data_IF_486101306325
#
_entry.id   IF_486101306325
#
_cell.length_a   1.000
_cell.length_b   1.000
_cell.length_c   1.000
_cell.angle_alpha   90.00
_cell.angle_beta   90.00
_cell.angle_gamma   90.00
#
_symmetry.space_group_name_H-M   'P 1'
#
loop_
_entity.id
_entity.type
_entity.pdbx_description
1 polymer ?
#
# COMPACT_ATOMS: atom_id res chain seq x y z
N UNK A 1 -15.89 28.80 3.78
CA UNK A 1 -14.83 27.90 2.85
C UNK A 1 -14.83 26.58 3.10
N UNK A 2 -15.92 26.00 2.53
CA UNK A 2 -15.92 24.01 3.09
C UNK A 2 -16.59 23.50 2.13
N UNK A 3 -16.98 23.71 1.20
CA UNK A 3 -17.61 23.76 -0.05
C UNK A 3 -16.66 22.64 -1.60
N UNK A 4 -16.06 23.30 -1.60
CA UNK A 4 -14.93 22.90 -2.72
C UNK A 4 -14.45 21.17 -2.67
N UNK A 5 -13.92 21.04 -1.80
CA UNK A 5 -13.89 19.21 -2.01
C UNK A 5 -14.21 18.49 -1.78
N UNK A 6 -16.13 18.27 -2.07
CA UNK A 6 -16.56 17.41 -1.90
C UNK A 6 -17.27 17.61 -3.87
N UNK A 7 -17.59 18.83 -4.33
CA UNK A 7 -17.93 18.78 -5.74
C UNK A 7 -16.94 18.17 -6.66
N UNK A 8 -15.55 18.03 -6.44
CA UNK A 8 -14.50 17.67 -7.39
C UNK A 8 -14.48 15.63 -7.38
N UNK A 9 -14.95 15.08 -6.50
CA UNK A 9 -15.51 13.42 -6.32
C UNK A 9 -17.01 13.41 -7.05
N UNK A 10 -17.83 14.52 -6.90
CA UNK A 10 -18.92 13.78 -8.15
C UNK A 10 -19.09 14.38 -9.42
N UNK A 11 -18.14 15.44 -9.80
CA UNK A 11 -18.07 15.57 -10.91
C UNK A 11 -17.17 14.77 -11.91
N UNK A 12 -16.71 13.99 -11.41
CA UNK A 12 -16.01 12.84 -11.76
C UNK A 12 -16.63 11.71 -12.56
N UNK A 13 -17.68 11.31 -11.61
CA UNK A 13 -18.75 10.62 -11.96
C UNK A 13 -19.45 10.87 -13.44
N UNK A 14 -19.57 12.17 -13.87
CA UNK A 14 -20.55 13.13 -14.68
C UNK A 14 -19.74 12.87 -16.21
N UNK A 15 -18.50 13.26 -15.82
CA UNK A 15 -17.68 13.63 -16.91
C UNK A 15 -17.19 12.18 -17.87
N UNK A 16 -17.44 10.66 -17.29
CA UNK A 16 -17.26 9.64 -17.82
C UNK A 16 -18.66 8.85 -18.63
N UNK A 17 -19.90 9.84 -18.17
CA UNK A 17 -21.26 9.06 -19.08
C UNK A 17 -21.44 10.48 -19.73
N UNK A 18 -21.42 10.08 -21.46
CA UNK A 18 -22.00 11.02 -22.56
C UNK A 18 -23.28 11.87 -21.97
N UNK A 19 -23.29 12.93 -22.57
CA UNK A 19 -24.49 13.64 -22.22
C UNK A 19 -25.45 13.15 -20.88
N UNK A 20 -26.04 13.97 -19.80
CA UNK A 20 -26.46 13.51 -18.90
C UNK A 20 -28.16 13.20 -19.43
N UNK A 21 -28.36 12.00 -19.33
CA UNK A 21 -29.79 10.90 -18.99
C UNK A 21 -30.73 11.38 -17.84
N UNK A 22 -31.87 11.48 -18.12
CA UNK A 22 -32.54 11.64 -17.03
C UNK A 22 -32.87 10.50 -15.93
N UNK A 23 -31.92 9.89 -15.78
CA UNK A 23 -31.11 9.14 -15.06
C UNK A 23 -30.56 9.29 -13.77
N UNK A 24 -29.65 10.32 -14.10
CA UNK A 24 -28.47 10.78 -13.63
C UNK A 24 -29.33 12.05 -12.81
N UNK A 25 -30.22 12.24 -12.60
CA UNK A 25 -31.17 13.51 -11.59
C UNK A 25 -31.58 12.94 -10.20
N UNK A 26 -31.18 11.00 -10.57
CA UNK A 26 -31.90 10.63 -9.06
C UNK A 26 -30.94 9.99 -8.27
N UNK A 27 -30.03 10.38 -8.47
CA UNK A 27 -28.62 10.07 -7.25
C UNK A 27 -29.03 10.71 -6.09
N UNK A 28 -29.30 9.97 -5.23
CA UNK A 28 -29.77 10.81 -4.17
C UNK A 28 -27.99 11.26 -3.27
N UNK A 29 -27.74 12.17 -3.55
CA UNK A 29 -26.55 12.87 -2.40
C UNK A 29 -26.08 12.70 -1.35
N UNK A 30 -27.49 12.46 -0.32
CA UNK A 30 -27.54 12.60 0.69
C UNK A 30 -27.07 10.54 1.01
N UNK A 31 -27.36 10.37 0.23
CA UNK A 31 -27.45 8.66 0.17
C UNK A 31 -25.95 8.07 0.03
N UNK A 32 -25.06 9.13 -1.21
CA UNK A 32 -23.85 8.91 -1.28
C UNK A 32 -23.03 8.65 -0.20
N UNK A 33 -22.88 10.26 0.72
CA UNK A 33 -22.60 10.74 1.68
C UNK A 33 -23.04 9.71 3.22
N UNK A 34 -23.66 8.94 3.02
CA UNK A 34 -24.12 7.77 4.14
C UNK A 34 -23.32 6.51 4.01
N UNK A 35 -23.19 6.01 2.73
CA UNK A 35 -22.42 5.48 2.17
C UNK A 35 -20.83 5.66 2.37
N UNK A 36 -20.05 6.66 2.18
CA UNK A 36 -19.33 6.98 2.21
C UNK A 36 -18.50 7.87 3.97
N UNK A 37 -19.83 7.59 4.59
CA UNK A 37 -19.48 7.31 6.36
C UNK A 37 -19.00 6.79 6.82
N UNK A 38 -17.83 6.36 7.52
CA UNK A 38 -16.52 5.53 8.07
C UNK A 38 -18.03 4.58 9.59
N UNK A 39 -18.90 4.89 9.70
CA UNK A 39 -19.86 3.99 10.31
C UNK A 39 -20.21 3.31 9.79
N UNK A 40 -20.82 3.17 8.43
CA UNK A 40 -21.49 2.41 7.51
C UNK A 40 -21.30 0.70 7.78
N UNK A 41 -21.70 -0.26 8.34
CA UNK A 41 -21.80 -1.19 8.10
C UNK A 41 -21.97 -2.12 6.85
N UNK A 42 -20.55 -3.26 6.53
CA UNK A 42 -20.81 -3.88 5.71
C UNK A 42 -21.70 -4.09 4.93
N UNK A 43 -22.69 -4.54 4.85
CA UNK A 43 -24.06 -5.53 4.78
C UNK A 43 -25.00 -3.90 3.89
N UNK A 44 -23.93 -2.60 4.16
CA UNK A 44 -25.64 -1.38 4.05
C UNK A 44 -24.63 -1.17 2.43
N UNK A 45 -23.66 -1.31 2.18
CA UNK A 45 -22.67 -1.29 1.15
C UNK A 45 -23.25 -2.32 -0.25
N UNK A 46 -23.51 -3.77 0.32
CA UNK A 46 -23.92 -4.64 -0.93
C UNK A 46 -25.79 -3.89 -1.60
N UNK A 47 -26.33 -2.99 -0.30
CA UNK A 47 -27.97 -3.13 -0.89
C UNK A 47 -27.86 -1.83 -2.05
N UNK A 48 -26.65 -0.47 -1.87
CA UNK A 48 -27.20 0.51 -2.52
C UNK A 48 -26.09 0.41 -3.97
N UNK A 49 -24.85 -0.02 -3.97
CA UNK A 49 -23.77 -0.14 -5.20
C UNK A 49 -24.87 -1.15 -6.38
N UNK A 50 -25.85 -2.30 -6.27
CA UNK A 50 -26.26 -3.34 -6.98
C UNK A 50 -27.54 -2.61 -7.33
N UNK A 51 -27.82 -0.87 -6.89
CA UNK A 51 -28.82 -0.54 -7.35
C UNK A 51 -28.84 0.38 -8.43
N UNK A 52 -29.21 0.02 -9.42
CA UNK A 52 -29.46 1.17 -10.94
C UNK A 52 -28.46 0.67 -11.97
N UNK A 53 -28.24 1.76 -12.70
CA UNK A 53 -26.88 1.81 -13.57
C UNK A 53 -25.79 1.09 -13.79
N UNK A 54 -25.38 1.16 -12.36
CA UNK A 54 -24.27 0.24 -12.29
C UNK A 54 -24.22 -1.01 -12.40
N UNK A 55 -25.30 -1.33 -12.18
CA UNK A 55 -25.48 -3.02 -12.43
C UNK A 55 -25.12 -3.26 -13.89
N UNK A 56 -25.36 -2.72 -14.98
CA UNK A 56 -25.40 -3.35 -16.12
C UNK A 56 -23.60 -3.34 -16.49
N UNK A 57 -22.86 -2.63 -15.70
CA UNK A 57 -21.74 -2.39 -16.06
C UNK A 57 -20.52 -3.01 -15.28
N UNK A 58 -21.41 -3.51 -14.24
CA UNK A 58 -20.91 -4.86 -13.56
C UNK A 58 -21.00 -6.36 -14.11
N UNK A 59 -22.09 -6.20 -15.04
CA UNK A 59 -22.23 -7.51 -15.61
C UNK A 59 -21.57 -7.80 -16.87
N UNK A 60 -21.00 -6.86 -17.48
CA UNK A 60 -20.26 -7.06 -18.65
C UNK A 60 -18.26 -7.72 -18.31
N UNK A 61 -18.25 -7.45 -16.58
CA UNK A 61 -16.89 -8.11 -16.42
C UNK A 61 -16.84 -9.45 -15.25
N UNK A 62 -16.34 -10.35 -16.17
CA UNK A 62 -16.00 -11.89 -15.75
C UNK A 62 -15.04 -11.67 -14.10
N UNK A 63 -15.10 -12.55 -13.45
CA UNK A 63 -13.94 -12.62 -12.21
C UNK A 63 -12.97 -13.50 -13.25
N UNK A 64 -11.65 -13.53 -13.08
CA UNK A 64 -10.50 -13.99 -14.03
C UNK A 64 -9.97 -14.79 -12.98
N UNK A 65 -9.65 -15.94 -13.12
CA UNK A 65 -8.75 -16.37 -12.15
C UNK A 65 -7.21 -16.70 -12.90
N UNK A 66 -7.13 -15.82 -13.66
CA UNK A 66 -5.58 -15.84 -14.71
C UNK A 66 -5.83 -14.45 -15.68
N UNK A 67 -4.75 -13.40 -15.42
CA UNK A 67 -4.67 -12.96 -16.64
C UNK A 67 -3.52 -12.95 -17.91
N UNK A 68 -2.44 -13.81 -17.04
CA UNK A 68 -1.64 -14.27 -17.85
C UNK A 68 -0.46 -13.06 -18.21
N UNK A 69 -0.52 -12.69 -16.93
CA UNK A 69 1.10 -11.28 -16.67
C UNK A 69 1.78 -12.39 -15.90
N UNK A 70 3.18 -12.08 -16.35
CA UNK A 70 4.13 -12.76 -15.42
C UNK A 70 4.50 -11.86 -14.40
N UNK A 71 4.61 -12.86 -13.22
CA UNK A 71 5.01 -11.83 -11.74
C UNK A 71 6.01 -11.13 -11.91
N UNK A 72 6.22 -9.75 -11.57
CA UNK A 72 7.57 -9.29 -11.73
C UNK A 72 8.93 -9.62 -11.01
N UNK A 73 8.70 -10.53 -10.19
CA UNK A 73 9.81 -11.36 -9.62
C UNK A 73 10.18 -12.51 -10.40
N UNK A 74 9.64 -12.36 -11.44
CA UNK A 74 9.98 -13.53 -12.38
C UNK A 74 10.64 -13.38 -13.70
N UNK A 75 9.94 -12.10 -13.78
CA UNK A 75 10.34 -11.71 -15.36
C UNK A 75 11.82 -11.07 -15.57
N UNK A 76 12.24 -11.29 -16.81
CA UNK A 76 13.92 -11.41 -17.15
C UNK A 76 13.93 -10.18 -17.40
N UNK A 77 15.36 -9.22 -17.89
CA UNK A 77 15.11 -7.77 -18.36
C UNK A 77 14.77 -7.93 -19.77
N UNK A 78 14.77 -9.04 -20.47
CA UNK A 78 14.48 -8.69 -22.18
C UNK A 78 12.98 -9.30 -21.95
N UNK A 79 12.44 -9.57 -21.19
CA UNK A 79 10.94 -9.80 -20.77
C UNK A 79 10.30 -8.46 -20.39
N UNK A 80 8.78 -7.94 -21.18
CA UNK A 80 8.35 -6.07 -21.08
C UNK A 80 6.98 -6.46 -20.83
N UNK A 81 6.87 -5.54 -20.08
CA UNK A 81 5.39 -5.00 -19.89
C UNK A 81 5.47 -3.93 -20.05
N UNK A 82 4.42 -3.64 -21.50
CA UNK A 82 4.63 -2.27 -22.05
C UNK A 82 5.91 -1.37 -21.98
N UNK A 83 7.00 -1.85 -22.48
CA UNK A 83 8.17 -1.78 -22.28
C UNK A 83 9.07 -1.57 -20.92
N UNK A 84 8.35 -2.05 -20.07
CA UNK A 84 8.90 -2.03 -18.76
C UNK A 84 9.64 -3.45 -18.21
N UNK A 85 10.46 -3.65 -18.35
CA UNK A 85 11.59 -5.04 -18.26
C UNK A 85 11.04 -5.74 -16.82
N UNK A 86 11.55 -6.97 -16.37
CA UNK A 86 11.09 -7.34 -14.95
C UNK A 86 12.14 -6.68 -13.86
N UNK A 87 12.02 -7.58 -12.55
CA UNK A 87 12.65 -7.45 -11.45
C UNK A 87 12.47 -5.90 -10.86
N UNK A 88 12.17 -6.44 -9.31
CA UNK A 88 11.92 -5.77 -8.53
C UNK A 88 12.87 -4.21 -8.04
N UNK A 89 13.98 -4.38 -8.75
CA UNK A 89 14.70 -3.19 -8.77
C UNK A 89 15.46 -3.23 -9.90
N UNK A 90 14.65 -3.60 -10.87
CA UNK A 90 14.73 -3.41 -12.46
C UNK A 90 15.99 -4.41 -13.16
N UNK A 91 15.94 -4.37 -14.48
CA UNK A 91 17.03 -5.38 -15.33
C UNK A 91 16.91 -7.08 -14.86
N UNK A 92 16.06 -7.14 -14.43
CA UNK A 92 15.79 -8.90 -14.45
C UNK A 92 15.81 -8.78 -12.49
N UNK A 93 16.52 -7.68 -12.12
CA UNK A 93 16.69 -8.54 -10.70
C UNK A 93 16.09 -7.87 -9.57
N UNK A 94 15.75 -8.52 -8.51
CA UNK A 94 14.92 -8.60 -7.26
C UNK A 94 15.90 -8.37 -5.90
N UNK A 95 17.06 -8.37 -6.04
CA UNK A 95 17.52 -7.57 -4.95
C UNK A 95 18.06 -6.37 -5.34
N UNK A 96 18.60 -5.19 -4.22
CA UNK A 96 18.60 -4.16 -4.49
C UNK A 96 20.15 -4.10 -4.96
N UNK A 97 21.02 -2.83 -5.78
CA UNK A 97 22.24 -2.67 -6.39
C UNK A 97 22.95 -2.41 -5.52
N UNK A 98 24.29 -2.92 -5.18
CA UNK A 98 25.46 -2.95 -4.09
C UNK A 98 25.64 -1.36 -3.62
N UNK A 99 25.61 0.04 -4.08
CA UNK A 99 25.22 1.08 -3.52
C UNK A 99 24.04 1.13 -2.63
N UNK A 100 22.60 0.55 -3.35
CA UNK A 100 21.70 0.67 -2.15
C UNK A 100 21.29 -0.10 -1.49
N UNK A 101 21.71 -1.28 -1.27
CA UNK A 101 22.33 -2.27 -0.14
C UNK A 101 23.16 -1.93 0.91
N UNK A 102 24.22 -1.11 0.72
CA UNK A 102 25.69 -0.57 1.70
C UNK A 102 24.39 0.32 2.08
N UNK A 103 23.34 1.47 1.67
CA UNK A 103 23.22 2.51 2.28
C UNK A 103 21.47 1.74 3.37
N UNK A 104 21.15 0.89 2.82
CA UNK A 104 20.14 -0.15 3.90
C UNK A 104 20.81 -0.34 5.48
N UNK A 105 21.77 -0.80 4.90
CA UNK A 105 22.77 -1.50 6.16
C UNK A 105 22.85 -0.60 7.15
N UNK A 106 23.74 0.79 6.48
CA UNK A 106 24.24 1.92 7.06
C UNK A 106 22.81 2.73 7.87
N UNK A 107 21.60 2.63 7.15
CA UNK A 107 20.24 3.31 7.94
C UNK A 107 19.80 2.01 9.33
N UNK A 108 19.97 0.80 8.80
CA UNK A 108 19.17 -0.64 9.44
C UNK A 108 20.30 -0.17 10.83
N UNK A 109 21.51 -0.03 11.12
CA UNK A 109 22.47 0.14 12.29
C UNK A 109 22.08 1.51 13.08
N UNK A 110 21.61 2.52 12.28
CA UNK A 110 20.98 3.55 13.57
C UNK A 110 19.37 3.35 13.92
N UNK A 111 18.68 1.90 13.59
CA UNK A 111 17.76 1.35 14.85
C UNK A 111 17.93 1.00 15.72
N UNK A 112 17.46 1.87 16.74
CA UNK A 112 17.78 2.01 18.26
C UNK A 112 16.62 1.74 19.20
N UNK A 113 16.36 1.19 20.12
CA UNK A 113 15.16 1.63 21.41
C UNK A 113 15.44 3.13 21.35
N UNK A 114 14.51 4.41 21.23
CA UNK A 114 14.40 5.68 21.64
C UNK A 114 12.82 5.64 22.67
N UNK A 115 13.52 6.68 23.27
CA UNK A 115 12.75 7.02 24.51
C UNK A 115 11.40 7.83 23.59
N UNK A 116 10.26 8.35 24.40
CA UNK A 116 9.17 9.29 23.73
C UNK A 116 10.08 11.08 23.32
N UNK A 117 10.83 11.09 23.65
CA UNK A 117 11.63 12.50 22.67
C UNK A 117 12.91 11.66 21.69
N UNK A 118 12.37 10.39 21.15
CA UNK A 118 13.02 9.77 20.46
C UNK A 118 14.73 9.96 20.57
N UNK A 119 15.30 9.96 21.53
CA UNK A 119 17.00 9.52 22.09
C UNK A 119 16.67 8.19 21.86
N UNK A 120 18.29 7.39 21.50
CA UNK A 120 18.57 6.32 22.02
C UNK A 120 18.30 6.34 23.93
N UNK A 121 17.84 5.01 23.77
CA UNK A 121 17.31 4.85 25.28
C UNK A 121 16.90 2.87 25.79
N UNK A 122 17.85 2.47 26.72
CA UNK A 122 17.81 1.19 27.27
C UNK A 122 16.00 0.79 27.47
N UNK A 123 14.91 1.59 28.11
CA UNK A 123 13.74 1.03 27.74
C UNK A 123 12.93 1.49 26.90
N UNK A 124 13.55 2.64 25.99
CA UNK A 124 12.85 2.76 24.85
C UNK A 124 11.86 1.64 24.24
N UNK A 125 11.44 2.52 22.56
CA UNK A 125 11.03 1.66 21.62
C UNK A 125 11.40 1.56 20.47
N UNK A 126 11.49 0.36 19.84
CA UNK A 126 11.33 0.42 18.27
C UNK A 126 9.99 0.27 17.70
N UNK A 127 9.11 1.68 16.99
CA UNK A 127 8.22 1.60 16.62
C UNK A 127 8.23 1.60 15.05
N UNK A 128 7.41 0.30 14.75
CA UNK A 128 6.68 -0.36 13.07
C UNK A 128 5.59 -0.39 13.05
N UNK A 129 5.17 0.61 11.96
CA UNK A 129 3.91 1.40 11.64
C UNK A 129 3.83 0.84 10.15
N UNK A 130 2.63 0.12 10.61
CA UNK A 130 1.52 -0.27 8.93
C UNK A 130 1.01 1.04 8.43
N UNK A 131 1.59 1.82 6.96
CA UNK A 131 0.57 2.64 6.73
C UNK A 131 0.13 2.35 5.34
N UNK A 132 -1.53 2.75 4.97
CA UNK A 132 -1.78 2.36 3.67
C UNK A 132 -3.52 2.33 3.63
N UNK A 133 -3.85 1.99 2.85
CA UNK A 133 -5.88 1.20 2.64
C UNK A 133 -6.43 0.58 3.40
N UNK A 134 -7.45 0.49 3.40
CA UNK A 134 -8.48 -1.15 3.98
C UNK A 134 -7.74 -2.37 4.17
N UNK A 135 -7.65 -3.06 2.99
CA UNK A 135 -6.31 -4.03 3.12
C UNK A 135 -5.31 -4.34 3.65
N UNK A 136 -4.53 -3.05 3.64
CA UNK A 136 -2.97 -2.93 4.11
C UNK A 136 -3.65 -3.16 5.65
N UNK A 137 -4.79 -2.24 6.04
CA UNK A 137 -4.81 -2.69 7.40
C UNK A 137 -5.23 -3.57 8.14
N UNK A 138 -6.42 -4.28 7.56
CA UNK A 138 -6.56 -5.86 7.80
C UNK A 138 -5.12 -7.09 7.84
N UNK A 139 -4.44 -6.59 7.08
CA UNK A 139 -3.12 -7.16 7.15
C UNK A 139 -2.17 -7.50 7.56
N UNK A 140 -2.03 -5.78 8.10
CA UNK A 140 -1.04 -5.81 9.20
C UNK A 140 -1.77 -5.89 10.50
N UNK A 141 -2.85 -6.07 10.67
CA UNK A 141 -3.53 -6.09 12.27
C UNK A 141 -3.20 -7.38 12.07
N UNK A 142 -3.63 -8.23 11.42
CA UNK A 142 -3.49 -9.70 11.74
C UNK A 142 -1.61 -10.17 11.62
N UNK A 143 -0.60 -9.39 11.13
CA UNK A 143 0.67 -9.54 11.04
C UNK A 143 1.36 -9.05 12.41
N UNK A 144 0.18 -7.46 12.97
CA UNK A 144 0.77 -7.53 14.17
C UNK A 144 0.31 -8.71 15.34
N UNK A 145 -0.68 -9.07 15.27
CA UNK A 145 -1.38 -10.06 16.05
C UNK A 145 -0.29 -11.29 16.35
N UNK A 146 0.18 -11.58 15.12
CA UNK A 146 1.03 -12.77 14.76
C UNK A 146 2.68 -12.61 15.54
N UNK A 147 2.91 -11.01 15.20
CA UNK A 147 4.48 -11.19 15.82
C UNK A 147 4.24 -10.60 17.30
N UNK A 148 2.63 -10.30 17.59
CA UNK A 148 3.03 -10.41 19.09
C UNK A 148 3.12 -11.44 19.79
N UNK A 149 2.25 -12.56 19.09
CA UNK A 149 2.46 -14.03 19.99
C UNK A 149 3.97 -14.82 19.51
N UNK A 150 4.96 -14.24 19.00
CA UNK A 150 6.39 -14.91 18.77
C UNK A 150 6.77 -14.48 19.69
N UNK A 151 7.70 -15.77 19.93
CA UNK A 151 8.89 -15.62 21.21
C UNK A 151 10.05 -15.07 20.39
N UNK A 152 10.13 -14.99 19.43
CA UNK A 152 11.81 -14.03 18.28
C UNK A 152 11.15 -12.81 18.59
N UNK A 153 10.34 -12.30 18.78
CA UNK A 153 9.69 -10.71 19.06
C UNK A 153 10.75 -10.27 20.10
N UNK A 154 11.54 -8.91 19.47
CA UNK A 154 11.84 -8.06 20.57
C UNK A 154 11.15 -7.65 21.95
N UNK A 155 11.41 -7.44 22.84
CA UNK A 155 10.64 -6.85 23.84
C UNK A 155 9.80 -5.36 23.64
N UNK A 156 11.40 -4.71 23.40
CA UNK A 156 11.30 -2.99 22.67
C UNK A 156 10.57 -2.78 21.23
N UNK A 157 10.05 -4.01 20.35
CA UNK A 157 9.49 -3.55 19.51
C UNK A 157 8.06 -3.56 19.32
N UNK A 158 7.12 -2.72 19.14
CA UNK A 158 6.55 -2.12 19.09
C UNK A 158 5.77 -2.08 17.49
N UNK A 159 4.85 -3.03 17.01
CA UNK A 159 3.66 -2.08 16.05
C UNK A 159 2.49 -1.78 16.35
N UNK A 160 2.81 -0.81 15.01
CA UNK A 160 1.11 0.13 15.32
C UNK A 160 0.34 0.13 13.96
N UNK A 161 -0.66 -0.24 14.03
CA UNK A 161 -1.71 0.01 12.43
C UNK A 161 -2.24 1.25 12.46
N UNK A 162 -1.14 1.83 11.36
CA UNK A 162 -2.07 3.54 11.02
C UNK A 162 -2.60 3.31 10.42
N UNK A 163 -2.80 2.49 9.37
CA UNK A 163 -3.53 2.65 7.91
C UNK A 163 -5.26 3.13 8.47
N UNK A 164 -5.95 3.50 7.13
CA UNK A 164 -6.72 3.78 7.25
C UNK A 164 -7.60 3.63 5.61
N UNK A 165 -8.89 3.43 5.98
CA UNK A 165 -9.38 2.82 4.61
C UNK A 165 -9.63 4.51 3.62
N UNK A 166 -8.34 4.66 2.76
CA UNK A 166 -8.24 5.87 2.32
C UNK A 166 -7.08 5.47 0.89
N UNK A 167 -7.42 6.15 -0.19
CA UNK A 167 -6.60 5.96 -1.51
C UNK A 167 -5.74 6.57 -0.67
N UNK A 168 -4.22 6.72 -2.14
CA UNK A 168 -3.20 6.97 -2.32
C UNK A 168 -3.24 8.67 -1.84
N UNK A 169 -3.90 8.69 -2.80
CA UNK A 169 -3.93 10.51 -2.93
C UNK A 169 -4.96 11.32 -1.67
N UNK A 170 -5.38 10.32 -0.53
CA UNK A 170 -5.55 10.80 0.48
C UNK A 170 -4.57 11.12 1.20
N UNK A 171 -3.37 10.10 1.30
CA UNK A 171 -2.11 9.88 1.95
C UNK A 171 -1.08 10.73 1.30
N UNK A 172 -1.13 11.25 0.16
CA UNK A 172 -0.25 12.59 -0.27
C UNK A 172 -0.77 13.85 -0.07
N UNK A 173 -1.83 13.83 1.16
CA UNK A 173 -2.44 15.54 1.59
C UNK A 173 -1.96 14.97 2.91
N UNK A 174 -1.41 16.13 3.71
CA UNK A 174 -1.24 16.96 5.31
C UNK A 174 -2.20 16.67 5.68
N UNK A 175 -3.61 16.05 6.12
CA UNK A 175 -4.91 16.01 6.63
C UNK A 175 -4.99 14.89 7.48
N UNK A 176 -6.80 14.48 7.53
CA UNK A 176 -7.08 13.43 7.98
C UNK A 176 -6.65 12.19 8.20
N UNK A 177 -6.19 11.80 7.06
CA UNK A 177 -5.73 10.19 7.22
C UNK A 177 -4.38 9.61 8.36
N UNK A 178 -3.36 11.34 8.02
CA UNK A 178 -2.38 11.45 9.31
C UNK A 178 -2.79 11.68 10.57
N UNK A 179 -3.89 12.62 10.70
CA UNK A 179 -4.26 12.58 12.12
C UNK A 179 -4.54 11.00 12.90
N UNK A 180 -5.13 10.36 12.31
CA UNK A 180 -5.73 9.47 12.61
C UNK A 180 -4.87 8.85 12.72
N UNK A 181 -3.27 8.58 11.95
CA UNK A 181 -2.46 7.64 12.10
C UNK A 181 -1.50 8.13 13.72
N UNK A 182 -1.34 9.56 13.88
CA UNK A 182 -0.92 9.80 14.74
C UNK A 182 -1.98 9.46 16.24
N UNK A 183 -3.58 9.49 15.99
CA UNK A 183 -3.71 8.89 17.25
C UNK A 183 -4.10 7.34 17.74
N UNK A 184 -3.42 6.88 16.37
CA UNK A 184 -3.36 5.45 16.30
C UNK A 184 -1.69 5.18 17.30
N UNK A 185 -0.70 5.75 17.40
CA UNK A 185 0.24 6.00 17.82
C UNK A 185 0.04 6.22 19.44
N UNK A 186 -0.67 7.26 19.65
CA UNK A 186 -0.96 7.86 20.97
C UNK A 186 -1.60 6.83 21.75
N UNK A 187 -2.69 6.17 21.32
CA UNK A 187 -3.40 4.77 21.86
C UNK A 187 -2.48 3.43 22.07
N UNK A 188 -1.25 3.53 21.42
CA UNK A 188 -0.20 2.38 21.82
C UNK A 188 0.36 2.74 22.48
N UNK A 189 0.48 4.38 23.44
CA UNK A 189 1.28 4.72 24.11
C UNK A 189 2.71 4.71 23.89
N UNK A 190 2.90 5.55 22.31
CA UNK A 190 4.35 5.93 21.88
C UNK A 190 3.65 7.09 20.87
N UNK A 191 5.48 7.13 21.09
CA UNK A 191 5.51 9.07 20.03
C UNK A 191 5.72 8.96 18.68
N UNK A 192 5.36 10.13 17.83
CA UNK A 192 5.68 10.27 16.45
C UNK A 192 7.43 9.86 16.52
N UNK A 193 8.37 9.91 17.09
CA UNK A 193 9.60 10.38 17.70
C UNK A 193 10.39 8.86 17.53
N UNK A 194 9.68 7.66 18.24
CA UNK A 194 9.62 6.64 17.97
C UNK A 194 9.68 5.43 17.01
N UNK A 195 8.97 6.13 16.43
CA UNK A 195 9.13 5.55 14.67
C UNK A 195 9.90 5.57 14.03
N UNK A 196 10.86 4.53 13.60
CA UNK A 196 11.97 4.03 13.07
C UNK A 196 11.77 3.46 11.42
N UNK A 197 10.39 2.59 11.73
CA UNK A 197 10.46 1.61 10.09
C UNK A 197 8.67 1.86 9.47
N UNK A 198 8.65 1.71 8.93
CA UNK A 198 7.35 1.55 7.81
C UNK A 198 7.27 0.56 6.83
N UNK A 199 5.91 -0.16 7.18
CA UNK A 199 5.79 -1.06 6.23
C UNK A 199 4.12 -0.17 5.17
N UNK A 200 4.47 -0.32 4.34
CA UNK A 200 3.52 0.86 3.41
C UNK A 200 3.39 0.45 1.87
N UNK A 201 1.96 0.23 2.11
CA UNK A 201 0.89 -0.35 0.69
C UNK A 201 -0.23 0.47 0.61
N UNK A 202 0.52 0.82 -0.83
CA UNK A 202 -0.58 2.06 -1.31
C UNK A 202 -1.32 1.55 -2.46
N UNK A 203 -2.81 1.95 -2.86
CA UNK A 203 -3.29 2.29 -4.41
C UNK A 203 -4.26 3.20 -4.24
N UNK A 204 -4.29 3.62 -5.83
CA UNK A 204 -5.94 4.18 -5.95
C UNK A 204 -6.98 4.10 -6.39
N UNK A 205 -7.93 3.47 -5.03
CA UNK A 205 -9.33 3.01 -5.61
C UNK A 205 -9.97 2.75 -6.97
N UNK A 206 -9.61 4.60 -7.52
CA UNK A 206 -10.69 4.76 -8.76
C UNK A 206 -9.49 5.44 -10.31
N UNK A 207 -9.30 3.93 -10.64
CA UNK A 207 -8.13 4.12 -11.75
C UNK A 207 -9.53 4.77 -12.79
N UNK A 208 -8.64 5.95 -12.93
CA UNK A 208 -9.26 6.94 -14.87
C UNK A 208 -8.81 6.12 -16.08
N UNK A 209 -10.26 5.79 -16.18
CA UNK A 209 -10.29 5.00 -17.54
C UNK A 209 -8.61 3.95 -18.08
N UNK A 210 -8.89 2.88 -18.72
CA UNK A 210 -8.08 2.03 -19.56
C UNK A 210 -7.61 2.90 -20.64
N UNK A 211 -7.36 4.04 -20.74
CA UNK A 211 -6.91 4.84 -22.22
C UNK A 211 -5.34 4.84 -22.28
N UNK A 212 -4.76 5.00 -21.12
CA UNK A 212 -2.98 4.75 -21.14
C UNK A 212 -2.85 3.86 -20.24
N UNK A 213 -2.08 2.81 -20.75
CA UNK A 213 -1.18 1.85 -19.99
C UNK A 213 -0.73 2.77 -19.03
N UNK A 214 -0.26 2.07 -17.96
CA UNK A 214 0.86 2.85 -16.71
C UNK A 214 0.50 4.07 -16.26
N UNK A 215 -0.52 5.42 -16.73
CA UNK A 215 -0.38 6.32 -16.71
C UNK A 215 -1.21 5.88 -14.88
N UNK A 216 -1.83 5.09 -14.69
CA UNK A 216 -2.36 5.03 -13.07
C UNK A 216 -1.38 4.46 -12.36
N UNK A 217 -0.10 3.75 -12.76
CA UNK A 217 1.08 3.89 -12.22
C UNK A 217 1.72 4.72 -11.88
N UNK A 218 1.96 5.75 -12.65
CA UNK A 218 2.59 7.17 -12.90
C UNK A 218 2.08 8.17 -11.75
N UNK A 219 0.74 7.71 -11.79
CA UNK A 219 0.17 9.01 -10.87
C UNK A 219 0.48 8.24 -9.59
N UNK A 220 0.24 6.54 -9.16
CA UNK A 220 0.11 6.24 -8.02
C UNK A 220 1.64 6.33 -7.77
N UNK A 221 2.66 6.97 -8.28
CA UNK A 221 4.23 6.89 -8.05
C UNK A 221 3.85 8.04 -7.47
N UNK A 222 3.68 9.22 -7.69
CA UNK A 222 3.57 10.58 -8.10
C UNK A 222 3.03 10.83 -6.33
N UNK A 223 2.20 9.98 -5.82
CA UNK A 223 1.34 9.96 -4.56
C UNK A 223 1.77 9.42 -3.46
N UNK A 224 2.72 8.13 -3.69
CA UNK A 224 3.77 7.17 -2.75
C UNK A 224 5.03 8.35 -2.76
N UNK A 225 5.52 9.26 -3.70
CA UNK A 225 6.29 10.04 -3.22
C UNK A 225 6.11 11.17 -2.20
N UNK A 226 4.75 11.87 -2.51
CA UNK A 226 4.56 12.70 -1.36
C UNK A 226 4.11 12.00 0.14
N UNK A 227 3.20 10.71 -0.03
CA UNK A 227 3.06 10.23 1.30
C UNK A 227 4.30 9.88 1.84
N UNK A 228 5.43 9.60 1.43
CA UNK A 228 6.60 9.40 1.67
C UNK A 228 7.52 10.80 2.83
N UNK A 229 7.39 11.59 2.20
CA UNK A 229 8.10 12.86 2.29
C UNK A 229 6.78 13.01 3.54
N UNK A 230 5.80 13.11 3.71
CA UNK A 230 4.67 13.29 4.64
C UNK A 230 4.93 12.54 5.78
N UNK A 231 5.21 11.11 5.32
CA UNK A 231 5.54 10.40 6.68
C UNK A 231 6.78 10.71 7.02
N UNK A 232 7.81 10.92 6.74
CA UNK A 232 8.79 11.77 7.21
C UNK A 232 8.68 12.62 7.82
N UNK A 233 8.02 13.45 7.79
CA UNK A 233 7.76 14.97 7.71
C UNK A 233 7.08 14.33 9.65
N UNK A 234 6.27 13.75 9.41
CA UNK A 234 5.44 13.25 10.48
C UNK A 234 6.03 12.05 11.53
N UNK A 235 7.10 11.38 11.05
CA UNK A 235 8.11 10.26 11.99
C UNK A 235 9.16 10.93 11.42
N UNK A 236 9.99 11.77 11.99
CA UNK A 236 11.13 12.25 12.31
C UNK A 236 12.44 11.30 12.18
N UNK A 237 12.12 10.31 12.84
CA UNK A 237 13.20 9.51 13.04
C UNK A 237 12.52 7.80 11.88
N UNK A 238 12.13 8.02 11.26
CA UNK A 238 11.54 6.99 10.42
C UNK A 238 12.99 6.79 9.52
N UNK A 239 14.02 5.53 9.52
CA UNK A 239 15.13 5.14 8.73
C UNK A 239 14.67 4.39 7.86
N UNK A 240 13.51 3.90 7.89
CA UNK A 240 13.69 2.77 6.90
C UNK A 240 11.77 2.36 6.29
N UNK A 241 11.46 2.33 5.00
CA UNK A 241 10.28 2.14 4.67
C UNK A 241 10.33 0.85 3.52
N UNK A 242 9.51 0.03 4.06
CA UNK A 242 9.44 -1.35 3.10
C UNK A 242 8.31 -1.06 2.10
N UNK A 243 8.12 -1.34 0.93
CA UNK A 243 7.35 -0.66 0.07
C UNK A 243 6.17 -2.38 -0.78
N UNK A 244 5.07 -2.32 -0.60
CA UNK A 244 4.32 -3.63 -1.07
C UNK A 244 3.72 -2.78 -2.05
N UNK A 245 3.69 -3.94 -3.46
CA UNK A 245 2.52 -3.61 -4.11
C UNK A 245 0.93 -4.23 -3.89
N UNK A 246 0.37 -4.24 -4.81
CA UNK A 246 -1.26 -4.59 -4.22
C UNK A 246 -0.78 -6.26 -4.36
N UNK A 247 -2.32 -7.78 -3.93
CA UNK A 247 -2.24 -8.45 -4.08
C UNK A 247 -3.10 -8.33 -5.37
N UNK A 248 -3.39 -10.00 -6.13
CA UNK A 248 -4.25 -10.14 -7.38
C UNK A 248 -5.48 -9.44 -7.36
N UNK A 249 -6.01 -8.70 -8.24
CA UNK A 249 -6.92 -8.16 -8.74
C UNK A 249 -7.75 -8.76 -9.41
N UNK A 250 -7.91 -9.80 -10.06
CA UNK A 250 -8.60 -10.35 -11.38
C UNK A 250 -10.26 -10.94 -10.79
N UNK A 251 -9.88 -11.23 -9.50
CA UNK A 251 -11.71 -11.28 -8.67
C UNK A 251 -12.43 -9.89 -8.42
N UNK A 252 -12.20 -8.52 -8.82
CA UNK A 252 -12.82 -7.42 -7.76
C UNK A 252 -13.42 -6.77 -9.22
N UNK A 253 -14.37 -7.83 -9.44
CA UNK A 253 -15.64 -7.40 -10.67
C UNK A 253 -16.40 -6.28 -10.24
N UNK A 254 -16.72 -6.73 -8.78
CA UNK A 254 -17.89 -5.64 -8.30
C UNK A 254 -17.63 -3.99 -7.81
N UNK A 255 -17.87 -3.20 -8.79
CA UNK A 255 -17.73 -1.99 -8.74
C UNK A 255 -16.05 -1.59 -9.40
N UNK A 256 -15.98 -2.60 -10.27
CA UNK A 256 -14.78 -2.59 -11.04
C UNK A 256 -13.96 -1.35 -11.23
N UNK A 257 -14.54 -0.53 -12.22
CA UNK A 257 -14.33 1.31 -12.45
C UNK A 257 -13.68 1.83 -11.31
N UNK A 258 -14.08 1.45 -10.15
CA UNK A 258 -13.47 2.22 -8.54
C UNK A 258 -12.89 1.64 -7.41
N UNK A 259 -12.54 0.37 -7.61
CA UNK A 259 -11.79 -0.67 -6.86
C UNK A 259 -10.49 -1.46 -7.58
N UNK A 260 -9.79 -0.98 -8.24
CA UNK A 260 -8.42 -1.12 -8.53
C UNK A 260 -8.35 -2.75 -9.13
N UNK A 261 -8.96 -3.21 -10.37
CA UNK A 261 -9.02 -4.57 -10.80
C UNK A 261 -7.60 -4.69 -11.47
N UNK A 262 -7.26 -5.86 -12.18
CA UNK A 262 -6.16 -5.82 -13.36
C UNK A 262 -6.75 -5.24 -14.65
N UNK A 263 -5.45 -4.57 -14.79
CA UNK A 263 -4.09 -4.37 -14.84
C UNK A 263 -3.62 -3.79 -13.68
N UNK A 264 -4.69 -2.92 -12.81
CA UNK A 264 -3.97 -1.93 -12.21
C UNK A 264 -3.26 -2.62 -11.02
N UNK A 265 -3.65 -3.64 -10.47
CA UNK A 265 -3.26 -4.42 -9.04
C UNK A 265 -1.71 -4.67 -9.69
N UNK A 266 -1.84 -5.56 -11.10
CA UNK A 266 -0.46 -5.38 -11.29
C UNK A 266 0.88 -4.29 -11.57
N UNK A 267 0.15 -3.81 -12.47
CA UNK A 267 0.70 -1.96 -12.32
C UNK A 267 1.50 -1.81 -11.22
N UNK A 268 0.54 -1.39 -10.19
CA UNK A 268 1.07 -1.15 -9.01
C UNK A 268 1.99 -1.12 -8.34
N UNK A 269 2.96 -2.32 -8.93
CA UNK A 269 4.33 -2.72 -9.12
C UNK A 269 5.29 -1.55 -9.61
N UNK A 270 5.22 -1.72 -10.43
CA UNK A 270 6.01 -0.53 -11.11
C UNK A 270 5.81 0.81 -10.72
N UNK A 271 4.88 1.73 -10.15
CA UNK A 271 5.09 2.37 -9.13
C UNK A 271 5.85 2.53 -7.63
N UNK A 272 5.38 1.17 -7.01
CA UNK A 272 6.81 1.12 -6.04
C UNK A 272 7.83 0.63 -6.82
N UNK A 273 8.64 0.58 -7.76
CA UNK A 273 9.90 -0.39 -8.36
C UNK A 273 10.42 1.89 -8.44
N UNK A 274 9.61 2.19 -9.16
CA UNK A 274 10.31 3.63 -10.04
C UNK A 274 9.88 4.63 -8.75
N UNK A 275 9.40 4.70 -7.84
CA UNK A 275 9.50 5.19 -6.73
C UNK A 275 10.78 4.75 -6.07
N UNK A 276 11.26 3.78 -6.20
CA UNK A 276 12.98 2.79 -5.08
C UNK A 276 13.77 3.49 -6.29
N UNK A 277 13.69 3.45 -7.49
CA UNK A 277 14.56 3.75 -8.46
C UNK A 277 14.87 5.06 -8.80
N UNK A 278 14.07 6.21 -8.19
CA UNK A 278 13.88 8.04 -8.29
C UNK A 278 14.92 8.06 -7.05
N UNK A 279 14.72 7.21 -5.98
CA UNK A 279 15.60 7.45 -4.63
C UNK A 279 16.92 6.92 -4.97
N UNK A 280 16.88 5.67 -5.73
CA UNK A 280 18.52 5.42 -6.02
C UNK A 280 19.07 6.43 -7.09
N UNK A 281 18.78 6.84 -7.83
CA UNK A 281 18.85 8.10 -8.70
C UNK A 281 19.25 8.88 -7.92
N UNK A 282 19.58 9.21 -6.52
CA UNK A 282 19.93 10.38 -5.61
C UNK A 282 18.51 11.94 -6.19
N UNK A 283 17.57 11.74 -6.46
CA UNK A 283 16.05 12.53 -6.70
C UNK A 283 16.28 13.44 -5.31
N UNK A 284 16.42 14.49 -5.03
CA UNK A 284 16.50 15.14 -4.11
C UNK A 284 14.70 15.45 -3.22
N UNK A 285 13.68 14.67 -4.47
CA UNK A 285 12.33 14.89 -3.56
C UNK A 285 12.46 13.45 -2.55
N UNK A 286 13.42 12.65 -2.59
CA UNK A 286 13.35 11.45 -1.69
C UNK A 286 14.65 11.24 -1.48
N UNK A 287 15.47 12.43 -0.73
CA UNK A 287 16.84 12.21 -0.23
C UNK A 287 16.60 11.85 1.34
N UNK A 288 17.40 10.75 1.37
CA UNK A 288 17.30 9.93 3.00
C UNK A 288 18.39 9.95 3.64
N UNK A 289 19.89 11.18 3.05
CA UNK A 289 20.71 10.97 3.70
C UNK A 289 21.51 12.20 3.29
N UNK A 290 21.52 12.87 4.92
CA UNK A 290 21.81 13.68 5.26
C UNK A 290 23.43 14.60 5.05
N UNK A 291 24.38 13.59 4.69
CA UNK A 291 24.92 13.94 3.88
C UNK A 291 25.17 15.25 2.40
N UNK A 292 23.83 14.28 2.12
CA UNK A 292 23.55 14.84 0.34
C UNK A 292 22.67 16.14 0.46
N UNK A 293 22.26 16.68 1.66
CA UNK A 293 21.16 17.76 1.99
C UNK A 293 20.48 17.38 2.67
N UNK A 294 19.14 17.97 3.05
CA UNK A 294 17.80 17.95 3.82
C UNK A 294 17.38 16.78 3.70
N UNK A 295 17.54 15.96 4.40
CA UNK A 295 16.47 14.66 4.41
C UNK A 295 14.97 14.64 4.42
N UNK A 296 14.33 14.32 3.36
CA UNK A 296 12.71 14.35 2.97
C UNK A 296 12.04 13.32 3.25
N UNK A 297 12.42 12.09 3.18
CA UNK A 297 12.09 10.46 3.06
C UNK A 297 12.97 9.60 3.66
N UNK A 298 12.71 8.69 4.24
CA UNK A 298 13.50 7.39 4.46
C UNK A 298 14.29 6.58 3.54
N UNK A 299 14.91 6.01 4.14
CA UNK A 299 15.42 4.99 2.92
C UNK A 299 14.42 3.83 2.43
N UNK A 300 14.79 3.12 0.92
CA UNK A 300 13.42 2.73 0.63
C UNK A 300 13.45 1.67 0.36
N UNK A 301 12.94 0.62 0.78
CA UNK A 301 13.29 -0.70 -0.03
C UNK A 301 12.10 -1.72 -0.55
N UNK A 302 11.92 -2.71 -1.19
CA UNK A 302 10.69 -3.60 -1.30
C UNK A 302 10.68 -4.08 -0.01
N UNK A 303 9.32 -4.45 0.66
CA UNK A 303 9.01 -5.22 1.48
C UNK A 303 8.33 -6.67 0.34
N UNK A 304 7.61 -7.31 0.69
CA UNK A 304 7.17 -8.76 -0.04
C UNK A 304 6.20 -8.35 -1.14
N UNK A 305 6.81 -8.93 -1.91
CA UNK A 305 6.21 -9.16 -3.25
C UNK A 305 4.96 -9.74 -3.28
N UNK A 306 4.14 -9.29 -2.96
CA UNK A 306 2.41 -9.92 -2.85
C UNK A 306 1.73 -10.36 -4.04
N UNK A 307 1.83 -9.99 -5.60
CA UNK A 307 0.62 -10.34 -6.39
C UNK A 307 1.66 -11.80 -7.30
N UNK A 308 0.65 -12.80 -7.42
CA UNK A 308 0.53 -13.25 -8.39
C UNK A 308 -0.65 -13.76 -9.40
N UNK A 309 -0.54 -14.18 -10.38
CA UNK A 309 -1.56 -14.45 -11.81
C UNK A 309 -2.61 -15.04 -11.27
N UNK A 310 -3.51 -14.68 -10.42
CA UNK A 310 -4.01 -15.47 -9.78
C UNK A 310 -4.15 -17.20 -9.29
N UNK A 311 -4.72 -17.74 -10.03
CA UNK A 311 -4.81 -19.56 -9.28
C UNK A 311 -3.18 -20.16 -9.92
N UNK A 312 -1.91 -19.67 -11.13
CA UNK A 312 -0.83 -19.88 -11.48
C UNK A 312 0.15 -19.32 -10.21
N UNK A 313 0.20 -20.53 -9.46
CA UNK A 313 1.66 -20.14 -8.59
C UNK A 313 2.56 -19.53 -8.88
N UNK A 314 3.55 -18.84 -8.22
CA UNK A 314 5.11 -18.19 -8.22
C UNK A 314 5.64 -19.72 -8.07
N UNK A 315 7.04 -19.32 -8.06
CA UNK A 315 8.01 -19.79 -8.02
C UNK A 315 8.25 -20.35 -6.34
N UNK A 316 8.00 -18.88 -5.91
CA UNK A 316 7.77 -19.67 -4.01
C UNK A 316 6.51 -20.06 -3.84
N UNK A 317 5.83 -20.53 -4.59
CA UNK A 317 3.80 -21.44 -4.09
C UNK A 317 3.36 -20.28 -4.05
N UNK A 318 2.99 -18.59 -4.04
CA UNK A 318 2.44 -18.08 -3.54
C UNK A 318 1.16 -17.99 -5.09
N UNK A 319 -0.53 -18.43 -4.71
CA UNK A 319 -1.14 -17.97 -5.81
C UNK A 319 -2.43 -17.24 -4.97
N UNK A 320 -3.27 -16.55 -5.88
CA UNK A 320 -4.69 -15.97 -5.61
C UNK A 320 -5.60 -16.65 -5.39
N UNK A 321 -6.58 -17.39 -5.00
CA UNK A 321 -7.86 -18.11 -5.25
C UNK A 321 -8.86 -17.61 -4.93
N UNK A 322 -9.91 -17.59 -5.44
CA UNK A 322 -11.46 -16.91 -5.16
C UNK A 322 -11.59 -16.52 -3.86
N UNK A 323 -11.50 -17.64 -3.05
CA UNK A 323 -11.62 -18.13 -1.56
C UNK A 323 -10.72 -16.98 -0.71
N UNK A 324 -9.81 -16.73 -1.46
CA UNK A 324 -9.32 -15.88 -0.63
C UNK A 324 -9.28 -14.28 -0.23
N UNK A 325 -10.27 -13.89 -1.10
CA UNK A 325 -11.12 -13.01 -1.58
C UNK A 325 -12.75 -13.01 -0.93
N UNK A 326 -13.15 -11.70 -0.26
CA UNK A 326 -14.62 -11.75 0.30
C UNK A 326 -15.54 -11.67 -0.81
N UNK A 327 -16.67 -11.37 -0.58
CA UNK A 327 -17.58 -11.27 -1.71
C UNK A 327 -17.25 -10.08 -2.79
N UNK A 328 -16.65 -9.17 -2.42
CA UNK A 328 -16.16 -8.10 -3.28
C UNK A 328 -15.08 -8.48 -4.48
N UNK A 329 -14.46 -9.44 -4.19
CA UNK A 329 -13.25 -10.22 -5.01
C UNK A 329 -12.13 -9.19 -4.63
N UNK A 330 -12.15 -8.09 -3.89
CA UNK A 330 -11.28 -6.82 -3.61
C UNK A 330 -10.45 -7.06 -2.45
N UNK A 331 -11.09 -7.32 -1.21
CA UNK A 331 -10.53 -7.18 0.39
C UNK A 331 -10.29 -8.73 0.47
N UNK A 332 -9.29 -9.28 0.89
CA UNK A 332 -8.56 -10.56 1.08
C UNK A 332 -8.96 -10.76 2.94
N UNK A 333 -9.75 -11.99 2.73
CA UNK A 333 -10.75 -12.38 3.38
C UNK A 333 -9.74 -13.20 4.54
N UNK A 334 -9.95 -14.19 5.54
CA UNK A 334 -9.00 -14.77 6.36
C UNK A 334 -8.09 -15.64 5.76
N UNK A 335 -8.39 -16.18 4.93
CA UNK A 335 -7.40 -17.14 4.01
C UNK A 335 -6.54 -16.16 3.25
N UNK A 336 -6.66 -15.52 2.53
CA UNK A 336 -5.67 -14.16 1.51
C UNK A 336 -5.00 -13.18 2.78
N UNK A 337 -5.89 -12.64 3.68
CA UNK A 337 -5.06 -12.31 4.79
C UNK A 337 -3.73 -13.30 5.91
N UNK A 338 -4.09 -14.55 5.33
CA UNK A 338 -3.06 -15.27 6.34
C UNK A 338 -1.76 -15.41 5.41
N UNK A 339 -2.28 -15.28 4.02
CA UNK A 339 -0.94 -15.69 2.93
C UNK A 339 0.14 -14.33 3.15
N UNK A 340 -0.49 -13.17 3.23
CA UNK A 340 0.18 -11.93 3.30
C UNK A 340 0.73 -11.89 4.35
N UNK A 341 0.42 -12.24 5.35
CA UNK A 341 1.07 -12.56 6.54
C UNK A 341 1.99 -13.75 6.64
N UNK A 342 2.05 -14.83 6.07
CA UNK A 342 3.03 -15.41 6.05
C UNK A 342 4.10 -14.89 5.03
N UNK A 343 4.15 -14.14 4.27
CA UNK A 343 5.01 -13.49 3.19
C UNK A 343 5.77 -12.52 4.08
N UNK A 344 4.77 -11.22 4.92
CA UNK A 344 5.21 -10.42 5.71
C UNK A 344 6.44 -11.07 6.90
N UNK A 345 5.52 -12.37 7.80
CA UNK A 345 6.41 -12.97 8.49
C UNK A 345 7.52 -13.47 8.17
N UNK A 346 8.02 -13.95 6.87
CA UNK A 346 9.14 -14.91 6.57
C UNK A 346 9.79 -13.82 6.00
N UNK A 347 9.88 -12.24 5.03
CA UNK A 347 10.34 -11.27 4.92
C UNK A 347 11.38 -10.95 6.29
N UNK A 348 10.27 -10.45 6.82
CA UNK A 348 10.85 -9.72 8.57
C UNK A 348 11.78 -10.75 9.02
N UNK A 349 11.37 -11.94 8.83
CA UNK A 349 12.29 -12.87 9.75
C UNK A 349 13.91 -13.28 8.78
N UNK A 350 13.89 -13.12 7.97
CA UNK A 350 14.71 -13.81 7.07
C UNK A 350 15.77 -12.87 6.04
N UNK A 351 15.22 -11.49 5.77
CA UNK A 351 15.61 -10.73 5.02
C UNK A 351 16.54 -9.71 5.50
N UNK A 352 17.86 -10.17 4.99
CA UNK A 352 18.89 -9.27 5.31
C UNK A 352 18.96 -7.90 5.77
N UNK A 353 17.70 -7.35 5.32
CA UNK A 353 17.17 -5.56 5.65
C UNK A 353 16.56 -5.91 6.66
N UNK A 354 15.75 -6.52 7.28
CA UNK A 354 14.89 -6.60 8.17
C UNK A 354 15.22 -7.14 9.61
N UNK A 355 15.44 -8.74 9.31
CA UNK A 355 15.83 -9.37 10.45
C UNK A 355 17.08 -8.25 11.53
N UNK A 356 17.63 -7.91 11.61
CA UNK A 356 18.56 -7.65 12.22
C UNK A 356 18.03 -6.25 13.72
N UNK A 357 16.49 -6.20 13.15
CA UNK A 357 16.02 -5.14 13.92
C UNK A 357 14.84 -5.87 14.39
N UNK A 358 13.93 -6.51 13.54
CA UNK A 358 12.74 -7.26 14.00
C UNK A 358 12.75 -8.66 14.49
N UNK A 359 14.40 -9.67 14.67
CA UNK A 359 14.05 -10.18 15.95
C UNK A 359 14.73 -10.51 16.78
N UNK A 360 15.35 -10.96 17.74
CA UNK A 360 15.64 -10.54 19.31
C UNK A 360 16.78 -11.57 19.09
N UNK A 361 17.99 -10.89 19.54
CA UNK A 361 19.41 -11.52 19.55
C UNK A 361 18.96 -12.82 20.60
#
# INVERSE_FOLDING_TARGET
MTVVAIACGLLILVGVIGSPTKAQDSIDRNRVKELYSPSAAPEKWEKTIYAGPVKELLEERKEQETVGYKPLTEMSDDEKHFGEEGGLYGGGKNEPPDAHQQAAQEALKQITPLDPEGKPSKDGKIVFVGVGMSNTGAEFRRFQEKVDKDSAKPAHLILVNCCWSAGASSWAKDGGTWTRALDQLEKANVSPEQVQVAWIKHAEPFPESEKKRLDYAKQLKTDIVTSLQLAKKKFPNLRVAYLSSRTYGGYAVNGVRLVNPEPFAYESAFAVRWTIQQQMKGERGLNYDAKKGKVVAPLLLWGPYLWADGTTPRKDGLKWERSDYSKDGLHPDASGQRKVVEQLMDFFKNDANAKSWFVGK
#
